data_IF_388101764180
#
_entry.id   IF_388101764180
#
_cell.length_a   1.000
_cell.length_b   1.000
_cell.length_c   1.000
_cell.angle_alpha   90.00
_cell.angle_beta   90.00
_cell.angle_gamma   90.00
#
_symmetry.space_group_name_H-M   'P 1'
#
loop_
_entity.id
_entity.type
_entity.pdbx_description
1 polymer ?
#
# COMPACT_ATOMS: atom_id res chain seq x y z
N UNK A 1 -10.77 -1.57 20.32
CA UNK A 1 -10.47 -1.85 20.01
C UNK A 1 -10.13 -2.12 19.14
N UNK A 2 -10.76 -2.40 18.35
CA UNK A 2 -9.97 -3.00 18.06
C UNK A 2 -8.62 -2.92 17.15
N UNK A 3 -8.54 -3.82 16.80
CA UNK A 3 -7.91 -4.26 16.18
C UNK A 3 -7.68 -3.71 14.78
N UNK A 4 -7.05 -2.41 15.01
CA UNK A 4 -7.20 -1.90 13.12
C UNK A 4 -5.58 -2.47 13.30
N UNK A 5 -4.43 -2.26 14.38
CA UNK A 5 -3.28 -2.52 13.24
C UNK A 5 -2.82 -3.68 12.26
N UNK A 6 -4.45 -4.74 12.62
CA UNK A 6 -4.53 -5.65 11.51
C UNK A 6 -4.96 -6.07 10.76
N UNK A 7 -5.37 -4.39 10.38
CA UNK A 7 -6.04 -4.42 8.72
C UNK A 7 -5.05 -3.62 8.09
N UNK A 8 -5.04 -3.57 7.14
CA UNK A 8 -4.38 -3.11 6.21
C UNK A 8 -5.27 -1.74 5.74
N UNK A 9 -4.44 -0.35 5.75
CA UNK A 9 -5.20 0.56 5.27
C UNK A 9 -6.07 0.65 4.02
N UNK A 10 -7.03 1.80 3.88
CA UNK A 10 -7.75 1.59 2.41
C UNK A 10 -6.74 2.39 1.78
N UNK A 11 -5.77 3.16 1.85
CA UNK A 11 -4.68 3.62 1.44
C UNK A 11 -3.40 3.05 0.89
N UNK A 12 -3.30 1.65 1.77
CA UNK A 12 -2.53 1.00 1.40
C UNK A 12 -2.96 0.08 0.13
N UNK A 13 -4.35 -0.20 0.83
CA UNK A 13 -4.91 -1.47 -0.21
C UNK A 13 -5.07 -0.74 -1.87
N UNK A 14 -4.84 0.64 -1.91
CA UNK A 14 -5.17 1.27 -3.01
C UNK A 14 -3.67 1.70 -3.75
N UNK A 15 -2.91 1.61 -2.93
CA UNK A 15 -1.17 2.00 -3.44
C UNK A 15 -0.98 0.46 -4.32
N UNK A 16 -1.12 -0.55 -3.29
CA UNK A 16 -0.93 -2.32 -3.76
C UNK A 16 -1.31 -2.29 -5.19
N UNK A 17 -2.91 -2.06 -5.31
CA UNK A 17 -3.56 -2.56 -6.64
C UNK A 17 -2.81 -1.27 -7.49
N UNK A 18 -2.90 -0.05 -7.35
CA UNK A 18 -2.14 0.65 -8.47
C UNK A 18 -0.95 0.15 -9.05
N UNK A 19 0.06 0.11 -7.80
CA UNK A 19 1.13 -0.29 -8.38
C UNK A 19 1.54 -1.25 -9.15
N UNK A 20 0.45 -2.53 -8.59
CA UNK A 20 0.01 -3.89 -9.27
C UNK A 20 -0.46 -3.31 -10.63
N UNK A 21 -1.64 -2.60 -11.03
CA UNK A 21 -1.76 -2.34 -11.75
C UNK A 21 -0.96 -1.83 -13.28
N UNK A 22 -0.51 -0.79 -13.06
CA UNK A 22 0.65 0.07 -13.59
C UNK A 22 1.95 -0.61 -13.51
N UNK A 23 2.34 -1.95 -12.86
CA UNK A 23 3.53 -1.80 -12.93
C UNK A 23 4.65 -1.18 -12.66
N UNK A 24 4.67 -0.17 -11.48
CA UNK A 24 5.00 1.31 -11.66
C UNK A 24 4.74 2.06 -10.10
N UNK A 25 5.47 2.53 -9.62
CA UNK A 25 5.21 2.93 -8.26
C UNK A 25 5.01 4.22 -8.90
N UNK A 26 5.91 4.93 -9.42
CA UNK A 26 5.77 6.63 -9.80
C UNK A 26 3.99 6.37 -10.69
N UNK A 27 3.31 5.45 -11.34
CA UNK A 27 2.17 5.53 -12.23
C UNK A 27 1.09 5.73 -10.66
N UNK A 28 1.33 4.97 -10.40
CA UNK A 28 0.40 4.67 -9.19
C UNK A 28 0.38 5.81 -8.68
N UNK A 29 1.63 6.44 -8.00
CA UNK A 29 1.56 7.56 -7.56
C UNK A 29 1.12 8.58 -8.33
N UNK A 30 1.46 8.88 -9.37
CA UNK A 30 0.70 9.89 -9.86
C UNK A 30 -1.06 9.69 -9.94
N UNK A 31 -1.37 8.37 -10.26
CA UNK A 31 -2.91 8.49 -9.98
C UNK A 31 -3.65 8.47 -8.83
N UNK A 32 -3.03 8.20 -7.96
CA UNK A 32 -3.49 8.25 -6.25
C UNK A 32 -3.11 9.85 -5.92
N UNK A 33 -2.14 10.24 -6.71
CA UNK A 33 -2.07 11.80 -6.07
C UNK A 33 -0.89 12.46 -4.65
N UNK A 34 -0.15 10.94 -5.31
CA UNK A 34 0.76 10.93 -3.89
C UNK A 34 2.31 10.73 -4.71
N UNK A 35 3.12 10.86 -3.24
CA UNK A 35 4.77 10.79 -4.10
C UNK A 35 4.97 9.13 -4.05
N UNK A 36 5.68 8.82 -4.98
CA UNK A 36 6.40 7.52 -5.32
C UNK A 36 6.91 6.96 -3.71
N UNK A 37 7.89 8.02 -2.36
CA UNK A 37 7.77 7.32 -1.22
C UNK A 37 6.64 6.84 -0.72
N UNK A 38 5.84 7.56 -0.83
CA UNK A 38 4.45 7.16 0.39
C UNK A 38 3.74 6.04 -0.93
N UNK A 39 3.73 5.94 -1.88
CA UNK A 39 3.41 4.21 -2.45
C UNK A 39 4.07 3.38 -2.26
N UNK A 40 5.15 3.48 -2.17
CA UNK A 40 6.24 2.83 -1.76
C UNK A 40 6.41 2.04 -0.27
N UNK A 41 5.89 3.22 0.46
CA UNK A 41 6.12 2.46 1.99
C UNK A 41 4.66 1.93 2.24
N UNK A 42 3.71 2.51 1.61
CA UNK A 42 2.85 1.46 2.04
C UNK A 42 2.37 0.75 1.49
N UNK A 43 3.21 -0.06 0.33
CA UNK A 43 3.00 -0.99 -0.55
C UNK A 43 3.95 -2.00 0.49
N UNK A 44 5.14 -1.44 1.33
CA UNK A 44 6.07 -2.17 1.84
C UNK A 44 5.25 -2.76 3.40
N UNK A 45 4.27 -2.06 4.00
CA UNK A 45 3.76 -1.68 5.17
C UNK A 45 2.35 -2.87 4.64
N UNK A 46 2.72 -3.25 3.62
CA UNK A 46 0.86 -4.11 3.40
C UNK A 46 1.79 -5.53 3.28
N UNK A 47 3.14 -5.93 2.75
CA UNK A 47 3.55 -6.93 2.34
C UNK A 47 4.18 -7.47 3.92
N UNK A 48 4.24 -6.76 4.58
CA UNK A 48 5.10 -6.81 6.07
C UNK A 48 4.07 -7.39 6.85
N UNK A 49 2.82 -6.81 6.48
CA UNK A 49 1.47 -7.65 7.05
C UNK A 49 1.04 -8.92 6.64
N UNK A 50 1.04 -9.00 5.33
CA UNK A 50 1.16 -10.58 4.99
C UNK A 50 1.81 -11.27 5.02
N UNK A 51 3.23 -11.06 5.42
CA UNK A 51 4.31 -12.07 6.00
C UNK A 51 4.19 -12.25 6.96
N UNK A 52 3.62 -11.52 7.86
CA UNK A 52 3.24 -11.50 9.31
C UNK A 52 2.00 -12.34 9.84
N UNK A 53 1.33 -13.42 9.67
CA UNK A 53 0.00 -14.05 9.99
C UNK A 53 -0.25 -14.13 11.05
N UNK A 54 0.46 -13.56 11.80
CA UNK A 54 -0.15 -14.08 13.08
C UNK A 54 0.39 -15.69 13.72
#
# INVERSE_FOLDING_TARGET
MLNKRHLPSITALQCFEAATRHLSFTRAAEELNLTQSAVSKQVAQLEDMLQHPL
#
